data_IF_331226035247
#
_entry.id   IF_331226035247
#
_cell.length_a   1.000
_cell.length_b   1.000
_cell.length_c   1.000
_cell.angle_alpha   90.00
_cell.angle_beta   90.00
_cell.angle_gamma   90.00
#
_symmetry.space_group_name_H-M   'P 1'
#
loop_
_entity.id
_entity.type
_entity.pdbx_description
1 polymer ?
#
# COMPACT_ATOMS: atom_id res chain seq x y z
N UNK A 1 -37.12 -12.77 -4.06
CA UNK A 1 -36.16 -13.38 -4.20
C UNK A 1 -35.17 -12.90 -4.22
N UNK A 2 -33.96 -12.96 -3.54
CA UNK A 2 -33.26 -12.08 -3.73
C UNK A 2 -32.08 -12.52 -4.28
N UNK A 3 -32.37 -13.50 -5.67
CA UNK A 3 -30.92 -14.61 -5.97
C UNK A 3 -30.28 -13.34 -6.79
N UNK A 4 -30.81 -12.56 -7.06
CA UNK A 4 -29.84 -11.03 -7.81
C UNK A 4 -28.97 -11.09 -7.36
N UNK A 5 -28.53 -10.85 -6.19
CA UNK A 5 -27.04 -10.85 -5.59
C UNK A 5 -26.10 -11.96 -5.48
N UNK A 6 -26.82 -13.13 -6.12
CA UNK A 6 -26.03 -14.18 -5.89
C UNK A 6 -25.41 -14.32 -7.43
N UNK A 7 -25.81 -13.95 -8.14
CA UNK A 7 -25.77 -13.75 -9.66
C UNK A 7 -24.56 -12.62 -10.24
N UNK A 8 -23.70 -11.51 -9.37
CA UNK A 8 -23.38 -11.02 -9.82
C UNK A 8 -21.66 -11.73 -9.38
N UNK A 9 -21.41 -11.56 -11.20
CA UNK A 9 -19.98 -11.73 -11.37
C UNK A 9 -19.31 -10.88 -10.69
N UNK A 10 -17.84 -11.65 -10.12
CA UNK A 10 -16.52 -10.81 -9.59
C UNK A 10 -16.31 -9.80 -10.90
N UNK A 11 -16.48 -10.14 -12.33
CA UNK A 11 -15.99 -9.05 -12.85
C UNK A 11 -17.10 -8.03 -13.31
N UNK A 12 -18.16 -7.37 -12.56
CA UNK A 12 -18.83 -7.06 -12.68
C UNK A 12 -18.59 -6.00 -11.29
N UNK A 13 -17.31 -6.00 -10.30
CA UNK A 13 -17.18 -5.41 -9.39
C UNK A 13 -16.19 -4.64 -9.79
N UNK A 14 -15.87 -3.41 -9.16
CA UNK A 14 -15.16 -2.51 -9.11
C UNK A 14 -13.93 -2.77 -8.49
N UNK A 15 -12.99 -2.14 -8.81
CA UNK A 15 -11.53 -2.33 -8.14
C UNK A 15 -11.42 -1.22 -7.05
N UNK A 16 -11.69 -1.40 -5.74
CA UNK A 16 -10.87 -0.18 -4.98
C UNK A 16 -10.31 1.09 -5.07
N UNK A 17 -9.95 2.16 -5.09
CA UNK A 17 -9.08 3.14 -5.90
C UNK A 17 -8.12 3.22 -4.06
N UNK A 18 -7.17 2.94 -4.29
CA UNK A 18 -5.73 3.05 -3.37
C UNK A 18 -4.67 3.74 -4.11
N UNK A 19 -3.98 4.09 -2.89
CA UNK A 19 -1.97 4.70 -3.25
C UNK A 19 -1.48 3.97 -2.53
N UNK A 20 -0.22 3.14 -2.63
CA UNK A 20 0.62 2.99 -2.39
C UNK A 20 1.75 4.08 -2.44
N UNK A 21 2.60 3.63 -1.25
CA UNK A 21 3.64 4.75 -0.70
C UNK A 21 5.09 3.96 -0.82
N UNK A 22 5.81 4.26 -1.26
CA UNK A 22 7.43 3.84 -1.52
C UNK A 22 7.87 5.22 -0.95
N UNK A 23 8.36 5.21 0.45
CA UNK A 23 8.96 5.95 1.22
C UNK A 23 10.37 5.35 1.55
N UNK A 24 11.47 6.26 0.94
CA UNK A 24 12.84 6.24 0.52
C UNK A 24 13.53 6.76 1.69
N UNK A 25 14.20 6.56 2.02
CA UNK A 25 15.22 7.05 3.12
C UNK A 25 16.49 7.67 2.14
N UNK A 26 17.20 8.36 3.38
CA UNK A 26 18.62 8.76 2.82
C UNK A 26 19.50 8.20 2.12
N UNK A 27 19.32 6.67 2.90
CA UNK A 27 20.42 5.57 2.34
C UNK A 27 19.61 4.59 0.49
N UNK A 28 18.61 5.37 0.34
CA UNK A 28 17.79 4.85 -0.38
C UNK A 28 16.72 3.22 -0.16
N UNK A 29 16.70 3.20 1.28
CA UNK A 29 15.71 1.52 1.55
C UNK A 29 14.75 2.18 1.36
N UNK A 30 13.64 1.66 1.44
CA UNK A 30 12.16 1.75 1.57
C UNK A 30 11.70 1.01 3.00
N UNK A 31 10.60 2.02 3.52
CA UNK A 31 10.04 1.53 4.79
C UNK A 31 8.99 0.59 4.58
N UNK A 32 9.18 -0.96 5.41
CA UNK A 32 8.09 -1.76 5.69
C UNK A 32 6.86 -1.66 6.48
N UNK A 33 5.94 -2.04 6.52
CA UNK A 33 5.90 -2.62 8.20
C UNK A 33 5.06 -4.25 7.99
N UNK A 34 5.02 -4.74 9.10
CA UNK A 34 4.65 -6.02 9.24
C UNK A 34 3.13 -6.11 9.66
N UNK A 35 2.26 -6.51 8.93
CA UNK A 35 0.79 -6.76 9.26
C UNK A 35 0.06 -7.45 10.62
N UNK A 36 -0.34 -6.45 11.70
CA UNK A 36 -1.41 -7.28 12.77
C UNK A 36 -2.17 -8.45 12.25
N UNK A 37 -2.29 -8.27 11.46
CA UNK A 37 -3.58 -9.43 10.69
C UNK A 37 -3.05 -10.39 10.08
N UNK A 38 -1.42 -10.38 9.71
CA UNK A 38 -0.74 -11.26 9.27
C UNK A 38 0.53 -11.44 9.47
N UNK A 39 0.85 -11.98 10.61
CA UNK A 39 2.36 -11.84 11.17
C UNK A 39 3.37 -12.08 10.37
N UNK A 40 4.51 -12.16 10.17
CA UNK A 40 5.14 -12.38 8.84
C UNK A 40 4.81 -12.13 7.57
N UNK A 41 3.89 -11.31 7.57
CA UNK A 41 3.42 -10.22 5.85
C UNK A 41 4.25 -9.00 6.03
N UNK A 42 4.96 -8.68 5.62
CA UNK A 42 5.58 -6.98 5.56
C UNK A 42 4.98 -6.87 4.19
N UNK A 43 5.03 -5.11 4.51
CA UNK A 43 4.49 -4.49 2.92
C UNK A 43 4.77 -3.48 3.39
N UNK A 44 4.94 -2.52 1.92
CA UNK A 44 4.81 -0.59 1.89
C UNK A 44 3.39 -0.37 2.48
N UNK A 45 3.36 0.97 2.89
CA UNK A 45 2.25 1.31 3.29
C UNK A 45 1.27 1.75 2.03
N UNK A 46 -0.05 1.70 2.27
CA UNK A 46 -1.14 2.02 1.27
C UNK A 46 -2.26 1.93 1.98
N UNK A 47 -3.47 2.56 0.99
CA UNK A 47 -5.01 2.55 1.60
C UNK A 47 -5.51 3.29 0.62
N UNK A 48 -6.51 3.40 0.74
CA UNK A 48 -7.87 3.50 -0.32
C UNK A 48 -7.93 5.06 -0.36
N UNK A 49 -7.83 5.69 -1.27
CA UNK A 49 -8.13 6.89 -1.75
C UNK A 49 -9.81 7.22 -1.65
N UNK A 50 -9.75 8.37 -0.47
CA UNK A 50 -11.60 8.75 -0.31
C UNK A 50 -12.50 9.54 -1.86
N UNK A 51 -13.61 9.47 -1.73
CA UNK A 51 -14.45 10.43 -3.02
C UNK A 51 -13.37 11.87 -3.14
N UNK A 52 -13.12 12.18 -4.11
CA UNK A 52 -12.84 13.61 -4.30
C UNK A 52 -11.31 14.05 -3.29
N UNK A 53 -10.76 13.00 -3.23
CA UNK A 53 -9.38 13.65 -2.89
C UNK A 53 -8.53 12.77 -3.67
N UNK A 54 -7.60 14.13 -3.63
CA UNK A 54 -6.35 13.94 -4.61
C UNK A 54 -5.16 12.71 -4.07
N UNK A 55 -4.67 12.71 -5.01
CA UNK A 55 -3.56 11.47 -4.70
C UNK A 55 -2.66 12.19 -3.35
N UNK A 56 -1.99 13.09 -3.80
CA UNK A 56 -1.29 13.72 -2.33
C UNK A 56 -1.91 13.95 -1.15
N UNK A 57 -3.02 14.05 -0.88
CA UNK A 57 -3.88 14.33 0.00
C UNK A 57 -3.83 12.97 0.64
N UNK A 58 -4.19 11.78 -0.24
CA UNK A 58 -4.61 10.57 0.59
C UNK A 58 -3.34 10.43 0.85
N UNK A 59 -1.97 10.40 0.18
CA UNK A 59 -0.78 9.58 0.45
C UNK A 59 -0.40 9.80 2.11
N UNK A 60 -0.10 11.66 2.28
CA UNK A 60 -0.04 11.80 3.03
C UNK A 60 -0.86 11.48 4.40
N UNK A 61 -2.18 12.11 4.45
CA UNK A 61 -3.54 10.91 5.40
C UNK A 61 -3.04 9.68 5.60
N UNK A 62 -2.72 8.60 4.73
CA UNK A 62 -2.05 7.60 5.11
C UNK A 62 -1.36 7.23 5.83
N UNK A 63 -0.18 8.13 5.15
CA UNK A 63 1.09 8.44 6.35
C UNK A 63 0.90 8.32 7.49
N UNK A 64 0.24 9.48 8.11
CA UNK A 64 -0.34 9.57 9.23
C UNK A 64 -1.05 8.54 9.91
N UNK A 65 -1.75 8.07 9.36
CA UNK A 65 -2.64 7.00 9.65
C UNK A 65 -1.94 5.47 10.24
N UNK A 66 -0.73 5.64 9.25
CA UNK A 66 0.29 3.93 9.33
C UNK A 66 1.00 3.97 9.86
N UNK A 67 1.97 5.62 9.86
CA UNK A 67 3.09 5.15 10.57
C UNK A 67 3.41 6.73 11.74
N UNK A 68 2.40 7.39 11.60
CA UNK A 68 2.24 8.62 12.50
C UNK A 68 3.16 9.69 12.03
N UNK A 69 3.38 10.01 11.09
CA UNK A 69 4.37 10.93 10.23
C UNK A 69 4.30 11.22 8.95
N UNK A 70 3.80 12.87 8.32
CA UNK A 70 3.94 12.67 7.08
C UNK A 70 4.90 13.62 6.57
N UNK A 71 6.23 13.22 6.98
CA UNK A 71 7.12 14.50 6.93
C UNK A 71 8.32 13.72 5.80
N UNK A 72 7.70 13.69 4.62
CA UNK A 72 8.34 13.23 3.33
C UNK A 72 8.08 14.84 2.11
N UNK A 73 8.84 14.33 1.35
CA UNK A 73 8.86 15.27 0.26
C UNK A 73 8.08 13.98 -0.71
N UNK A 74 6.89 14.35 -2.20
CA UNK A 74 7.03 13.70 -3.25
C UNK A 74 7.81 13.68 -4.15
N UNK A 75 8.60 12.44 -4.33
CA UNK A 75 9.61 12.58 -5.80
C UNK A 75 8.96 12.19 -6.91
N UNK A 76 8.08 11.70 -7.10
CA UNK A 76 7.46 10.86 -8.05
C UNK A 76 6.27 10.17 -7.76
N UNK A 77 5.11 10.80 -9.07
CA UNK A 77 3.48 10.11 -8.98
C UNK A 77 3.61 8.78 -9.79
N UNK A 78 3.64 7.85 -9.78
CA UNK A 78 3.66 6.65 -10.86
C UNK A 78 2.63 6.97 -12.11
N UNK A 79 2.76 6.82 -13.41
CA UNK A 79 1.95 7.12 -14.30
C UNK A 79 1.50 5.87 -14.44
N UNK A 80 1.93 4.37 -14.12
CA UNK A 80 1.36 3.52 -14.21
C UNK A 80 0.45 3.23 -13.15
N UNK A 81 -1.09 2.59 -13.18
CA UNK A 81 -2.01 2.13 -12.44
C UNK A 81 -1.65 0.49 -11.94
N UNK A 82 -1.31 0.47 -11.24
CA UNK A 82 -1.44 -1.30 -10.76
C UNK A 82 -2.57 -1.98 -10.23
N UNK A 83 -3.19 -2.88 -11.25
CA UNK A 83 -4.21 -3.82 -10.43
C UNK A 83 -3.56 -4.99 -10.22
N UNK A 84 -4.91 -5.54 -8.72
CA UNK A 84 -4.31 -6.67 -8.83
C UNK A 84 -6.21 -7.19 -8.25
N UNK A 85 -6.27 -8.67 -8.32
CA UNK A 85 -7.37 -9.35 -8.18
C UNK A 85 -7.33 -9.79 -6.78
N UNK A 86 -8.55 -9.84 -5.90
CA UNK A 86 -8.18 -10.56 -4.83
C UNK A 86 -8.55 -12.16 -4.65
N UNK A 87 -7.53 -13.04 -3.93
CA UNK A 87 -7.89 -14.62 -4.56
C UNK A 87 -8.78 -14.89 -3.84
N UNK A 88 -9.65 -15.94 -4.24
CA UNK A 88 -10.85 -16.46 -4.53
C UNK A 88 -11.39 -16.50 -3.08
N UNK A 89 -10.50 -17.20 -2.21
CA UNK A 89 -10.75 -17.15 -0.86
C UNK A 89 -10.92 -16.39 0.30
N UNK A 90 -10.40 -14.72 -0.67
CA UNK A 90 -10.41 -13.88 0.43
C UNK A 90 -11.83 -12.91 -0.25
N UNK A 91 -12.21 -13.11 -1.62
CA UNK A 91 -13.28 -12.80 -2.22
C UNK A 91 -14.78 -13.03 -0.93
N UNK A 92 -15.40 -11.97 -0.74
CA UNK A 92 -16.74 -12.07 -0.12
C UNK A 92 -16.10 -11.78 1.53
N UNK A 93 -15.31 -11.90 2.13
CA UNK A 93 -14.62 -11.25 3.11
C UNK A 93 -14.01 -9.98 3.86
N UNK A 94 -13.71 -9.60 2.29
CA UNK A 94 -12.72 -8.16 2.63
C UNK A 94 -14.00 -7.24 1.77
N UNK A 95 -14.07 -6.10 2.19
CA UNK A 95 -14.78 -5.04 1.83
C UNK A 95 -16.21 -5.38 1.49
N UNK A 96 -16.54 -6.38 2.25
CA UNK A 96 -18.22 -6.86 2.19
C UNK A 96 -18.05 -6.85 0.83
N UNK A 97 -17.72 -7.72 -0.39
CA UNK A 97 -18.33 -8.54 -1.49
C UNK A 97 -18.08 -6.23 -2.56
N UNK A 98 -17.79 -5.53 -2.09
CA UNK A 98 -17.75 -4.45 -2.88
C UNK A 98 -16.81 -4.44 -3.64
N UNK A 99 -15.40 -4.59 -3.69
CA UNK A 99 -14.65 -4.81 -4.25
C UNK A 99 -14.16 -5.85 -5.10
N UNK A 100 -13.48 -6.01 -6.03
CA UNK A 100 -12.93 -7.79 -6.80
C UNK A 100 -11.32 -7.56 -6.48
N UNK A 101 -10.72 -6.01 -6.14
CA UNK A 101 -9.37 -6.07 -6.09
C UNK A 101 -8.80 -4.79 -5.76
N UNK A 102 -7.92 -4.44 -6.24
CA UNK A 102 -7.30 -2.91 -5.85
C UNK A 102 -6.93 -2.42 -7.28
N UNK A 103 -6.88 -1.07 -7.70
CA UNK A 103 -6.54 -0.41 -8.37
C UNK A 103 -5.17 0.71 -7.28
N UNK A 104 -4.23 0.68 -7.52
CA UNK A 104 -3.26 0.96 -6.95
C UNK A 104 -2.39 2.56 -7.89
N UNK A 105 -2.28 3.72 -7.39
CA UNK A 105 -1.29 4.49 -7.72
C UNK A 105 -0.33 5.00 -7.04
N UNK A 106 0.75 4.00 -7.18
CA UNK A 106 2.15 4.67 -6.37
C UNK A 106 2.93 5.41 -6.67
N UNK A 107 3.37 5.99 -5.58
CA UNK A 107 3.84 7.25 -5.25
C UNK A 107 5.23 7.07 -4.08
N UNK A 108 6.15 7.45 -4.90
CA UNK A 108 7.88 7.43 -4.30
C UNK A 108 7.79 8.64 -3.71
N UNK A 109 8.22 8.65 -2.14
CA UNK A 109 8.39 10.00 -1.52
C UNK A 109 9.82 10.08 -0.89
N UNK A 110 10.63 10.89 -0.59
CA UNK A 110 11.87 11.23 0.28
C UNK A 110 11.71 11.30 1.75
N UNK A 111 12.08 10.57 2.86
CA UNK A 111 11.54 10.74 4.14
C UNK A 111 12.61 12.08 4.46
N UNK A 112 11.45 12.68 5.13
CA UNK A 112 12.84 14.08 5.96
C UNK A 112 12.79 14.10 7.18
N UNK A 113 11.78 13.15 8.04
CA UNK A 113 11.68 12.96 9.45
C UNK A 113 13.07 12.10 9.80
N UNK A 114 12.83 11.93 10.99
CA UNK A 114 13.51 10.73 11.94
C UNK A 114 13.17 9.17 11.99
N UNK A 115 13.36 8.30 12.57
CA UNK A 115 13.08 7.18 12.91
C UNK A 115 12.38 7.14 14.28
N UNK A 116 12.56 7.91 15.23
CA UNK A 116 11.67 8.47 16.22
C UNK A 116 11.08 8.96 16.06
N UNK A 117 10.48 9.57 14.57
CA UNK A 117 9.37 10.05 14.34
C UNK A 117 8.01 9.25 13.36
N UNK A 118 8.60 8.06 13.66
CA UNK A 118 7.40 6.96 13.21
C UNK A 118 6.88 6.18 14.72
N UNK A 119 5.57 6.24 13.92
CA UNK A 119 4.77 5.86 15.11
C UNK A 119 3.41 5.01 14.75
N UNK A 120 3.52 3.64 15.20
CA UNK A 120 2.67 2.59 14.28
C UNK A 120 1.19 2.94 14.93
N UNK A 121 1.23 3.49 16.42
CA UNK A 121 0.01 3.55 17.52
C UNK A 121 -0.85 4.96 17.08
N UNK A 122 -0.34 5.57 16.31
CA UNK A 122 -0.99 6.72 16.11
C UNK A 122 -2.36 7.13 15.66
N UNK A 123 -3.00 5.87 15.10
CA UNK A 123 -4.31 5.47 14.81
C UNK A 123 -4.86 4.34 15.47
N UNK A 124 -6.00 3.84 15.87
CA UNK A 124 -6.70 3.10 16.50
C UNK A 124 -7.36 2.75 15.70
N UNK A 125 -7.77 1.40 15.32
CA UNK A 125 -6.53 0.42 15.31
C UNK A 125 -5.36 0.28 14.65
N UNK A 126 -4.13 0.07 14.68
CA UNK A 126 -3.24 0.64 14.16
C UNK A 126 -2.96 -0.75 13.17
N UNK A 127 -2.67 -1.04 11.89
CA UNK A 127 -2.24 -1.23 10.70
C UNK A 127 -0.99 -2.88 10.93
N UNK A 128 0.22 -1.86 11.80
CA UNK A 128 1.52 -2.58 11.68
C UNK A 128 1.78 -2.73 12.84
N UNK A 129 2.36 -3.73 13.38
CA UNK A 129 2.87 -4.31 14.43
C UNK A 129 4.48 -3.74 14.80
N UNK A 130 5.24 -3.74 13.39
CA UNK A 130 6.63 -3.60 13.72
C UNK A 130 7.05 -2.89 12.48
N UNK A 131 8.06 -2.26 12.20
CA UNK A 131 8.42 -1.40 10.53
C UNK A 131 10.09 -1.43 10.57
N UNK A 132 10.37 -1.76 9.51
CA UNK A 132 11.91 -1.53 9.14
C UNK A 132 12.17 -0.40 7.94
N UNK A 133 13.48 -0.36 7.81
CA UNK A 133 13.92 -0.05 6.32
C UNK A 133 14.41 -1.17 5.61
N UNK A 134 14.22 -1.99 4.21
CA UNK A 134 14.91 -2.76 3.71
C UNK A 134 14.86 -2.19 2.26
N UNK A 135 16.25 -2.62 1.59
CA UNK A 135 16.44 -2.58 0.35
C UNK A 135 15.30 -2.96 -0.27
N UNK A 136 15.10 -1.96 -1.51
CA UNK A 136 14.01 -2.18 -2.23
C UNK A 136 13.73 -4.12 -3.12
N UNK A 137 14.92 -4.23 -3.90
CA UNK A 137 14.77 -5.25 -4.14
C UNK A 137 14.42 -6.24 -2.91
N UNK A 138 15.41 -6.78 -1.98
CA UNK A 138 14.54 -7.36 -0.95
C UNK A 138 12.53 -7.36 -0.32
N UNK A 139 11.94 -6.52 -0.91
CA UNK A 139 10.73 -6.57 -0.57
C UNK A 139 10.06 -7.74 -1.12
N UNK A 140 10.54 -8.41 -2.20
CA UNK A 140 9.60 -10.13 -2.76
C UNK A 140 10.02 -10.65 -1.82
N UNK A 141 10.96 -10.76 -0.62
CA UNK A 141 11.21 -12.00 -0.32
C UNK A 141 10.29 -12.18 1.23
N UNK A 142 9.66 -10.63 1.43
CA UNK A 142 8.65 -9.99 2.43
C UNK A 142 7.53 -9.77 2.13
N UNK A 143 6.97 -9.73 1.11
CA UNK A 143 5.44 -9.67 0.84
C UNK A 143 5.12 -10.96 0.23
N UNK A 144 3.29 -10.83 0.79
CA UNK A 144 2.39 -12.07 0.38
C UNK A 144 2.59 -12.48 -1.08
N UNK A 145 2.52 -13.75 -1.56
CA UNK A 145 2.90 -13.64 -3.24
C UNK A 145 2.35 -13.68 -3.73
N UNK A 146 0.38 -13.46 -3.64
CA UNK A 146 -0.13 -12.85 -4.34
C UNK A 146 -0.14 -11.47 -4.82
N UNK A 147 1.22 -10.63 -4.16
CA UNK A 147 1.18 -9.26 -4.22
C UNK A 147 2.60 -9.40 -5.01
N UNK A 148 3.46 -10.35 -5.45
CA UNK A 148 4.63 -10.05 -5.76
C UNK A 148 4.76 -10.11 -7.08
N UNK A 149 3.57 -9.82 -7.89
CA UNK A 149 3.33 -9.29 -9.37
C UNK A 149 3.76 -7.88 -9.31
N UNK A 150 2.69 -7.17 -8.76
CA UNK A 150 2.46 -5.72 -8.38
C UNK A 150 3.71 -5.27 -7.52
N UNK A 151 4.18 -5.88 -6.66
CA UNK A 151 5.62 -5.43 -6.45
C UNK A 151 7.03 -5.11 -7.06
N UNK A 152 6.93 -6.18 -8.03
CA UNK A 152 7.92 -6.18 -9.25
C UNK A 152 7.79 -4.82 -9.97
N UNK A 153 6.36 -4.43 -10.33
CA UNK A 153 6.33 -3.16 -10.90
C UNK A 153 6.79 -2.07 -10.61
N UNK A 154 6.48 -2.13 -9.15
CA UNK A 154 6.24 -1.08 -8.53
C UNK A 154 8.42 -1.03 -8.43
N UNK A 155 9.03 -1.41 -8.05
CA UNK A 155 10.75 -1.57 -7.77
C UNK A 155 11.01 -1.34 -9.55
N UNK A 156 10.33 -1.81 -10.41
CA UNK A 156 10.59 -1.21 -12.03
C UNK A 156 10.57 0.20 -11.95
N UNK A 157 9.07 1.00 -11.45
CA UNK A 157 9.44 2.33 -11.23
C UNK A 157 9.96 3.39 -10.45
N UNK A 158 10.44 2.51 -9.61
CA UNK A 158 11.08 3.35 -8.43
C UNK A 158 12.58 3.20 -8.82
N UNK A 159 13.04 1.77 -8.86
CA UNK A 159 14.63 1.64 -8.54
C UNK A 159 15.40 2.73 -8.98
N UNK A 160 15.12 3.71 -9.88
CA UNK A 160 15.99 4.79 -9.72
C UNK A 160 16.20 5.94 -8.64
N UNK A 161 15.18 5.83 -7.60
CA UNK A 161 15.19 6.57 -6.51
C UNK A 161 16.04 6.01 -5.60
N UNK A 162 16.43 4.67 -5.61
CA UNK A 162 17.45 4.11 -4.71
C UNK A 162 18.99 4.35 -4.33
N UNK A 163 19.45 5.19 -5.60
CA UNK A 163 20.13 6.09 -4.84
C UNK A 163 20.03 7.71 -4.66
N UNK A 164 20.24 7.96 -3.66
CA UNK A 164 20.07 9.28 -2.85
C UNK A 164 20.85 10.44 -3.47
#
# INVERSE_FOLDING_TARGET
MNDTQKDISIDDLPYRPCVGIALFNTEGKVLVGERIDSPGAWQMPQGGIDPGEDIQTAVYREMLEEIGTDKADVIEIGEKKLRYDLPPHLLGRLWKNKYRGQEQVWVALRYTGEDADINLNAHNPPEFQKWQWVKLDDILDLIVPFKKDTYKEVIAMFKKHVKA
#
